data_IF_691702173916
#
_entry.id   IF_691702173916
#
_cell.length_a   1.000
_cell.length_b   1.000
_cell.length_c   1.000
_cell.angle_alpha   90.00
_cell.angle_beta   90.00
_cell.angle_gamma   90.00
#
_symmetry.space_group_name_H-M   'P 1'
#
loop_
_entity.id
_entity.type
_entity.pdbx_description
1 polymer ?
#
# COMPACT_ATOMS: atom_id res chain seq x y z
N UNK A 1 35.37 -48.12 45.42
CA UNK A 1 35.99 -49.66 45.15
C UNK A 1 35.49 -49.74 43.47
N UNK A 2 36.34 -49.73 42.40
CA UNK A 2 37.17 -50.77 42.46
C UNK A 2 36.46 -51.66 41.40
N UNK A 3 36.90 -52.08 40.49
CA UNK A 3 37.41 -52.88 39.36
C UNK A 3 36.14 -54.03 38.83
N UNK A 4 36.23 -55.11 37.89
CA UNK A 4 36.91 -54.95 36.93
C UNK A 4 35.98 -55.33 35.87
N UNK A 5 36.63 -55.30 34.07
CA UNK A 5 37.38 -55.99 33.24
C UNK A 5 36.62 -57.28 32.27
N UNK A 6 36.29 -57.02 31.23
CA UNK A 6 37.01 -58.34 30.56
C UNK A 6 35.73 -58.00 29.62
N UNK A 7 36.17 -57.62 27.87
CA UNK A 7 37.13 -58.00 26.60
C UNK A 7 36.69 -59.48 26.49
N UNK A 8 36.64 -59.28 24.74
CA UNK A 8 36.46 -59.96 23.89
C UNK A 8 35.70 -59.84 22.59
N UNK A 9 36.60 -60.25 21.27
CA UNK A 9 36.40 -59.22 20.64
C UNK A 9 36.02 -60.29 19.06
N UNK A 10 36.15 -59.93 17.65
CA UNK A 10 34.86 -59.86 17.05
C UNK A 10 34.77 -61.17 15.84
N UNK A 11 33.67 -60.84 15.30
CA UNK A 11 33.54 -61.66 13.76
C UNK A 11 32.47 -61.71 13.25
N UNK A 12 32.52 -61.19 11.87
CA UNK A 12 31.58 -61.22 10.82
C UNK A 12 30.73 -62.46 9.88
N UNK A 13 29.70 -62.12 9.67
CA UNK A 13 29.48 -62.70 8.80
C UNK A 13 27.73 -62.78 7.68
N UNK A 14 27.65 -62.23 6.77
CA UNK A 14 26.87 -62.61 5.79
C UNK A 14 25.02 -62.91 6.27
N UNK A 15 24.43 -62.12 5.51
CA UNK A 15 23.48 -62.00 4.62
C UNK A 15 21.83 -62.51 4.76
N UNK A 16 20.69 -61.39 4.31
CA UNK A 16 19.53 -62.14 3.64
C UNK A 16 18.35 -62.06 4.59
N UNK A 17 17.42 -60.88 4.25
CA UNK A 17 16.01 -60.87 4.25
C UNK A 17 15.34 -60.39 5.26
N UNK A 18 14.07 -59.76 4.99
CA UNK A 18 12.99 -59.19 5.55
C UNK A 18 11.93 -59.92 6.27
N UNK A 19 11.19 -59.56 7.12
CA UNK A 19 9.68 -58.36 7.03
C UNK A 19 9.24 -57.10 8.06
N UNK A 20 9.22 -56.37 7.54
CA UNK A 20 7.93 -55.28 8.16
C UNK A 20 7.62 -54.57 9.04
N UNK A 21 8.50 -53.28 9.01
CA UNK A 21 7.43 -52.46 9.91
C UNK A 21 6.57 -51.42 9.18
N UNK A 22 5.73 -51.24 9.98
CA UNK A 22 3.97 -50.67 10.25
C UNK A 22 4.54 -49.36 10.08
N UNK A 23 3.66 -48.67 9.09
CA UNK A 23 4.35 -47.38 8.54
C UNK A 23 3.79 -46.07 9.23
N UNK A 24 4.64 -44.83 9.06
CA UNK A 24 4.57 -43.61 9.69
C UNK A 24 3.22 -42.87 8.58
N UNK A 25 2.52 -41.67 8.90
CA UNK A 25 1.45 -41.30 8.23
C UNK A 25 2.18 -40.53 6.93
N UNK A 26 1.35 -40.43 5.93
CA UNK A 26 1.61 -39.96 4.60
C UNK A 26 2.17 -38.14 4.43
N UNK A 27 2.89 -37.85 4.15
CA UNK A 27 3.08 -36.39 3.42
C UNK A 27 2.18 -36.18 2.43
N UNK A 28 1.40 -35.25 2.18
CA UNK A 28 1.04 -35.03 1.07
C UNK A 28 1.60 -34.95 -0.37
N UNK A 29 1.46 -35.90 -1.50
CA UNK A 29 2.15 -36.03 -2.46
C UNK A 29 2.01 -34.31 -3.30
N UNK A 30 3.41 -34.12 -3.48
CA UNK A 30 3.70 -33.41 -4.35
C UNK A 30 3.74 -34.16 -5.80
N UNK A 31 2.61 -34.25 -6.21
CA UNK A 31 2.50 -34.65 -7.66
C UNK A 31 3.35 -33.47 -8.72
N UNK A 32 4.76 -33.79 -8.32
CA UNK A 32 5.84 -33.07 -9.61
C UNK A 32 5.75 -34.40 -10.48
N UNK A 33 4.72 -34.52 -10.83
CA UNK A 33 5.00 -35.58 -11.91
C UNK A 33 3.63 -35.17 -12.72
N UNK A 34 3.02 -34.53 -13.63
CA UNK A 34 2.42 -34.09 -14.26
C UNK A 34 2.64 -32.60 -15.18
N UNK A 35 3.67 -32.12 -15.09
CA UNK A 35 4.47 -31.16 -15.70
C UNK A 35 5.03 -31.61 -17.17
N UNK A 36 4.28 -31.51 -18.16
CA UNK A 36 4.65 -32.03 -19.53
C UNK A 36 6.03 -31.26 -20.00
N UNK A 37 7.16 -32.59 -20.30
CA UNK A 37 8.42 -32.87 -20.30
C UNK A 37 9.32 -31.15 -21.53
N UNK A 38 8.01 -30.82 -22.58
CA UNK A 38 8.11 -29.89 -22.93
C UNK A 38 8.28 -28.15 -22.48
N UNK A 39 7.31 -28.34 -21.20
CA UNK A 39 7.64 -27.23 -20.26
C UNK A 39 8.66 -27.16 -19.09
N UNK A 40 9.45 -27.90 -19.06
CA UNK A 40 10.56 -28.02 -18.24
C UNK A 40 11.64 -28.01 -19.53
N UNK A 41 11.60 -28.46 -20.91
CA UNK A 41 12.65 -28.39 -21.61
C UNK A 41 12.73 -26.56 -21.93
N UNK A 42 11.15 -25.90 -22.05
CA UNK A 42 10.47 -24.58 -22.40
C UNK A 42 11.24 -24.08 -20.99
N UNK A 43 11.43 -24.35 -20.24
CA UNK A 43 12.57 -23.45 -18.87
C UNK A 43 13.31 -23.69 -19.04
N UNK A 44 13.63 -24.91 -19.19
CA UNK A 44 15.55 -25.14 -18.97
C UNK A 44 15.90 -24.35 -20.12
N UNK A 45 15.24 -24.13 -21.50
CA UNK A 45 15.56 -23.54 -22.69
C UNK A 45 15.45 -21.95 -22.17
N UNK A 46 14.61 -21.29 -21.79
CA UNK A 46 14.51 -19.53 -21.54
C UNK A 46 15.24 -19.43 -20.27
N UNK A 47 15.45 -19.69 -20.02
CA UNK A 47 16.90 -19.34 -18.84
C UNK A 47 17.50 -20.45 -17.86
N UNK A 48 18.60 -21.43 -18.01
CA UNK A 48 18.96 -22.33 -17.22
C UNK A 48 19.21 -21.67 -15.89
N UNK A 49 20.11 -20.77 -15.43
CA UNK A 49 20.18 -19.66 -14.57
C UNK A 49 19.09 -19.01 -13.94
N UNK A 50 18.27 -18.59 -14.60
CA UNK A 50 16.78 -17.85 -13.50
C UNK A 50 16.38 -18.94 -12.40
N UNK A 51 16.68 -20.33 -12.86
CA UNK A 51 15.42 -21.33 -11.58
C UNK A 51 16.28 -21.92 -11.23
N UNK A 52 17.78 -22.27 -10.61
CA UNK A 52 19.11 -22.97 -10.28
C UNK A 52 19.14 -22.42 -8.90
N UNK A 53 19.27 -21.03 -8.90
CA UNK A 53 19.78 -20.15 -7.65
C UNK A 53 18.73 -19.28 -7.46
N UNK A 54 18.23 -18.98 -6.50
CA UNK A 54 17.12 -17.74 -6.12
C UNK A 54 18.18 -16.54 -5.99
N UNK A 55 18.76 -16.13 -6.85
CA UNK A 55 19.67 -15.16 -6.75
C UNK A 55 18.65 -13.70 -6.68
N UNK A 56 18.87 -13.12 -5.86
CA UNK A 56 18.56 -11.52 -5.55
C UNK A 56 18.36 -10.94 -7.58
N UNK A 57 16.99 -10.95 -7.56
CA UNK A 57 17.15 -10.26 -8.69
C UNK A 57 17.26 -8.28 -8.49
N UNK A 58 17.41 -7.83 -7.21
CA UNK A 58 17.78 -6.86 -6.56
C UNK A 58 19.43 -7.03 -5.89
N UNK A 59 20.20 -6.92 -6.41
CA UNK A 59 21.47 -7.02 -6.03
C UNK A 59 21.74 -5.60 -4.98
N UNK A 60 20.95 -4.88 -5.32
CA UNK A 60 21.62 -3.70 -4.79
C UNK A 60 20.76 -2.71 -3.74
N UNK A 61 21.11 -2.64 -2.56
CA UNK A 61 20.15 -2.07 -1.54
C UNK A 61 20.56 -0.10 -1.94
N UNK A 62 21.39 -0.29 -2.21
CA UNK A 62 21.84 1.35 -2.35
C UNK A 62 21.04 2.85 -3.37
N UNK A 63 20.82 2.03 -4.06
CA UNK A 63 20.00 2.65 -5.71
C UNK A 63 18.94 3.29 -5.72
N UNK A 64 18.00 2.66 -5.02
CA UNK A 64 16.69 3.28 -4.26
C UNK A 64 17.41 5.09 -3.78
N UNK A 65 18.24 4.76 -2.74
CA UNK A 65 18.25 6.35 -1.57
C UNK A 65 18.70 7.34 -2.79
N UNK A 66 19.69 6.46 -3.55
CA UNK A 66 21.02 7.60 -4.57
C UNK A 66 20.05 8.12 -5.89
N UNK A 67 18.82 7.26 -6.04
CA UNK A 67 17.93 7.66 -7.28
C UNK A 67 17.23 9.11 -6.63
N UNK A 68 16.85 9.02 -5.15
CA UNK A 68 16.47 9.82 -4.18
C UNK A 68 16.95 11.21 -4.16
N UNK A 69 18.20 11.28 -4.09
CA UNK A 69 19.16 11.70 -3.51
C UNK A 69 19.33 12.81 -4.93
N UNK A 70 19.45 12.02 -6.22
CA UNK A 70 20.01 13.16 -7.38
C UNK A 70 18.48 13.77 -7.62
N UNK A 71 16.93 13.20 -7.52
CA UNK A 71 16.39 14.01 -8.20
C UNK A 71 16.09 15.51 -6.76
N UNK A 72 16.26 15.35 -5.67
CA UNK A 72 16.29 15.96 -4.69
C UNK A 72 17.57 16.84 -5.00
N UNK A 73 18.37 16.68 -5.09
CA UNK A 73 19.59 17.87 -5.66
C UNK A 73 19.60 18.43 -6.85
N UNK A 74 18.74 17.80 -7.95
CA UNK A 74 18.44 18.13 -9.29
C UNK A 74 18.42 19.63 -9.21
N UNK A 75 18.90 20.63 -9.70
CA UNK A 75 18.21 21.88 -9.65
C UNK A 75 17.16 22.19 -10.42
N UNK A 76 17.23 21.85 -11.53
CA UNK A 76 15.71 21.63 -12.35
C UNK A 76 14.17 21.54 -11.52
N UNK A 77 13.76 22.77 -11.22
CA UNK A 77 12.42 22.74 -10.04
C UNK A 77 11.47 21.61 -10.30
N UNK A 78 11.12 21.26 -11.66
CA UNK A 78 9.76 20.45 -12.27
C UNK A 78 10.44 18.90 -11.47
N UNK A 79 11.33 18.80 -11.73
CA UNK A 79 12.17 17.19 -11.87
C UNK A 79 11.49 16.60 -10.56
N UNK A 80 11.52 17.47 -9.09
CA UNK A 80 10.67 16.25 -8.60
C UNK A 80 9.60 16.15 -8.57
N UNK A 81 8.90 17.47 -8.72
CA UNK A 81 7.23 17.26 -9.28
C UNK A 81 7.14 16.25 -10.20
N UNK A 82 7.89 15.98 -11.77
CA UNK A 82 7.98 14.88 -12.24
C UNK A 82 7.85 13.48 -12.55
N UNK A 83 8.56 13.44 -10.92
CA UNK A 83 8.35 12.21 -10.81
C UNK A 83 8.11 11.86 -9.55
N UNK A 84 7.62 12.74 -8.21
CA UNK A 84 6.77 12.36 -7.30
C UNK A 84 5.66 13.00 -7.27
N UNK A 85 5.09 14.00 -7.92
CA UNK A 85 4.33 15.05 -8.20
C UNK A 85 4.35 15.72 -6.70
N UNK A 86 5.30 16.02 -6.28
CA UNK A 86 5.34 16.64 -5.47
C UNK A 86 6.44 17.24 -5.95
N UNK A 87 6.09 19.35 -5.60
CA UNK A 87 7.99 19.68 -5.10
C UNK A 87 8.60 19.38 -3.79
N UNK A 88 9.87 19.51 -3.77
CA UNK A 88 10.79 19.33 -3.14
C UNK A 88 10.50 19.92 -1.60
N UNK A 89 9.83 20.86 -0.98
CA UNK A 89 9.94 21.46 -0.04
C UNK A 89 8.44 20.46 0.74
N UNK A 90 7.21 20.65 -0.31
CA UNK A 90 6.26 19.55 -0.09
C UNK A 90 6.19 17.85 0.70
N UNK A 91 7.54 17.68 -0.33
CA UNK A 91 8.24 16.51 0.03
C UNK A 91 8.33 15.70 1.38
N UNK A 92 9.36 16.89 1.94
CA UNK A 92 10.60 17.11 2.78
C UNK A 92 9.46 17.25 4.01
N UNK A 93 8.60 18.67 3.86
CA UNK A 93 7.18 18.36 5.44
C UNK A 93 6.57 17.22 5.43
N UNK A 94 6.39 16.34 4.64
CA UNK A 94 5.41 15.24 4.85
C UNK A 94 6.01 14.02 5.24
N UNK A 95 7.65 14.27 5.08
CA UNK A 95 8.11 12.93 5.57
C UNK A 95 8.46 13.32 6.77
N UNK A 96 8.75 14.48 6.81
CA UNK A 96 9.22 15.33 8.43
C UNK A 96 8.12 15.13 9.30
N UNK A 97 6.50 15.16 8.93
CA UNK A 97 5.50 15.33 9.64
C UNK A 97 4.97 13.68 9.81
N UNK A 98 5.39 12.65 8.83
CA UNK A 98 5.38 11.45 9.72
C UNK A 98 6.32 10.68 10.42
N UNK A 99 7.35 11.08 10.68
CA UNK A 99 8.64 10.76 11.47
C UNK A 99 8.71 11.66 12.96
N UNK A 100 8.10 12.82 12.94
CA UNK A 100 8.19 13.56 14.26
C UNK A 100 7.05 12.97 15.14
N UNK A 101 5.38 12.49 14.17
CA UNK A 101 4.52 11.89 15.31
C UNK A 101 4.77 10.52 15.18
N UNK A 102 6.24 9.89 14.72
CA UNK A 102 6.51 8.51 14.98
C UNK A 102 5.46 7.48 13.92
N UNK A 103 5.18 7.74 13.48
CA UNK A 103 4.29 6.78 12.14
C UNK A 103 5.16 6.16 11.70
N UNK A 104 6.24 6.93 10.89
CA UNK A 104 7.32 6.13 10.18
C UNK A 104 8.94 5.82 11.46
N UNK A 105 8.47 5.09 12.28
CA UNK A 105 9.62 4.35 13.41
C UNK A 105 11.14 4.19 12.23
N UNK A 106 12.20 4.52 12.00
CA UNK A 106 13.65 4.57 12.26
C UNK A 106 14.03 3.73 13.05
N UNK A 107 13.80 2.29 12.80
CA UNK A 107 14.38 1.28 13.19
C UNK A 107 15.59 1.35 13.10
N UNK A 108 16.85 0.82 13.78
CA UNK A 108 18.33 0.44 13.72
C UNK A 108 18.09 -0.97 12.15
N UNK A 109 17.34 -1.94 12.24
CA UNK A 109 17.30 -2.67 11.56
C UNK A 109 16.84 -2.64 10.42
N UNK A 110 15.46 -1.33 10.00
CA UNK A 110 15.15 -0.65 8.71
C UNK A 110 15.61 -0.58 7.76
N UNK A 111 16.23 -1.65 7.31
CA UNK A 111 16.99 -1.75 5.31
C UNK A 111 16.60 -0.70 4.48
N UNK A 112 15.39 0.10 4.73
CA UNK A 112 14.76 1.45 3.99
C UNK A 112 14.74 2.17 4.79
N UNK A 113 15.05 3.34 3.90
CA UNK A 113 14.46 4.64 4.76
C UNK A 113 13.33 5.54 4.81
N UNK A 114 12.70 6.27 6.03
CA UNK A 114 11.52 6.41 5.70
C UNK A 114 11.24 7.52 4.50
N UNK A 115 12.30 8.28 3.88
CA UNK A 115 12.52 8.81 2.56
C UNK A 115 12.26 7.92 1.58
N UNK A 116 12.75 7.07 1.76
CA UNK A 116 12.56 5.79 0.75
C UNK A 116 11.30 5.46 0.21
N UNK A 117 10.93 4.97 1.46
CA UNK A 117 9.34 4.43 1.81
C UNK A 117 8.09 5.24 1.29
N UNK A 118 8.40 6.83 1.91
CA UNK A 118 7.58 7.86 1.04
C UNK A 118 7.68 8.09 -0.40
N UNK A 119 8.85 8.15 -1.01
CA UNK A 119 9.16 8.51 -2.24
C UNK A 119 9.27 6.79 -3.38
N UNK A 120 8.49 5.43 -2.93
CA UNK A 120 8.21 4.70 -3.14
C UNK A 120 6.67 4.59 -2.98
N UNK A 121 5.93 5.22 -2.53
CA UNK A 121 4.63 5.43 -1.96
C UNK A 121 3.98 5.86 -3.18
N UNK A 122 4.95 7.65 -3.35
CA UNK A 122 4.43 8.75 -4.38
C UNK A 122 4.81 8.14 -5.61
N UNK A 123 5.80 7.17 -6.01
CA UNK A 123 6.03 7.14 -7.46
C UNK A 123 4.17 5.59 -7.65
N UNK A 124 3.75 5.33 -6.74
CA UNK A 124 3.01 4.47 -7.02
C UNK A 124 1.85 5.11 -7.18
N UNK A 125 1.26 5.94 -6.20
CA UNK A 125 -0.19 6.71 -6.39
C UNK A 125 -0.24 7.81 -7.01
N UNK A 126 1.11 8.69 -7.26
CA UNK A 126 1.05 10.10 -8.23
C UNK A 126 1.89 9.92 -9.17
N UNK A 127 2.30 8.52 -9.46
CA UNK A 127 3.03 8.53 -11.04
C UNK A 127 2.59 7.01 -12.15
N UNK A 128 1.45 6.49 -10.99
CA UNK A 128 0.82 5.54 -11.51
C UNK A 128 2.10 4.09 -11.93
N UNK A 129 3.24 4.23 -11.15
CA UNK A 129 4.14 3.12 -11.25
C UNK A 129 3.49 2.11 -10.74
N UNK A 130 3.58 1.03 -11.22
CA UNK A 130 3.07 -0.39 -11.24
C UNK A 130 4.50 -1.31 -9.85
N UNK A 131 4.16 -1.57 -8.57
CA UNK A 131 5.20 -2.36 -8.06
C UNK A 131 5.92 -2.90 -8.65
N UNK A 132 5.96 -3.52 -9.70
CA UNK A 132 7.08 -4.27 -10.20
C UNK A 132 7.94 -3.35 -11.14
N UNK A 133 7.44 -2.15 -11.28
CA UNK A 133 8.82 -0.97 -12.19
C UNK A 133 9.30 -0.17 -10.42
N UNK A 134 8.85 -0.14 -9.36
CA UNK A 134 9.60 -0.26 -7.70
C UNK A 134 10.56 -0.76 -7.54
N UNK A 135 10.20 -1.96 -7.67
CA UNK A 135 10.97 -3.28 -7.34
C UNK A 135 12.19 -2.95 -8.22
N UNK A 136 12.21 -3.17 -9.53
CA UNK A 136 13.17 -2.53 -10.41
C UNK A 136 14.24 -0.70 -9.81
N UNK A 137 13.19 -0.08 -9.75
CA UNK A 137 14.24 1.09 -9.19
C UNK A 137 14.49 1.29 -7.93
N UNK A 138 13.68 0.61 -6.87
CA UNK A 138 14.19 0.83 -5.71
C UNK A 138 15.24 -0.52 -5.52
N UNK A 139 15.33 -1.70 -5.78
CA UNK A 139 16.04 -2.47 -6.01
C UNK A 139 15.49 -3.39 -4.49
N UNK A 140 14.25 -3.43 -4.49
CA UNK A 140 13.60 -4.21 -3.18
C UNK A 140 12.72 -4.98 -3.59
N UNK A 141 12.73 -6.25 -2.96
CA UNK A 141 11.81 -7.22 -3.32
C UNK A 141 10.56 -6.98 -3.41
N UNK A 142 9.41 -7.73 -4.42
CA UNK A 142 7.83 -6.77 -4.25
C UNK A 142 6.97 -7.37 -3.04
N UNK A 143 7.75 -7.98 -2.28
CA UNK A 143 7.37 -8.46 -0.70
C UNK A 143 7.47 -6.79 0.12
N UNK A 144 9.34 -6.83 0.12
CA UNK A 144 9.58 -5.25 1.15
C UNK A 144 8.12 -4.01 0.16
N UNK A 145 8.10 -4.00 -1.02
CA UNK A 145 7.31 -2.90 -2.23
C UNK A 145 6.26 -2.76 -1.01
N UNK A 146 5.63 -3.76 -1.46
CA UNK A 146 4.01 -3.87 -0.94
C UNK A 146 4.04 -3.56 0.60
N UNK A 147 5.03 -3.98 1.64
CA UNK A 147 4.79 -3.78 3.04
C UNK A 147 5.29 -2.64 3.39
N UNK A 148 6.25 -1.98 2.47
CA UNK A 148 6.23 -0.60 2.70
C UNK A 148 5.24 0.23 2.05
N UNK A 149 4.65 0.07 0.98
CA UNK A 149 3.47 1.44 0.72
C UNK A 149 2.20 1.26 1.69
N UNK A 150 2.18 -0.04 1.87
CA UNK A 150 1.29 -0.42 3.42
C UNK A 150 1.53 0.29 4.33
N UNK A 151 2.71 0.92 4.83
CA UNK A 151 2.98 1.13 5.98
C UNK A 151 3.04 2.44 5.71
N UNK A 152 3.04 3.26 4.73
CA UNK A 152 3.02 4.29 4.75
C UNK A 152 1.56 4.99 4.24
N UNK A 153 0.49 4.13 3.75
CA UNK A 153 -0.82 3.93 3.42
C UNK A 153 -1.22 4.45 4.85
N UNK A 154 -1.20 3.27 6.00
CA UNK A 154 -1.69 3.76 7.38
C UNK A 154 -0.95 4.23 7.84
N UNK A 155 0.29 5.08 7.75
CA UNK A 155 0.54 6.49 8.51
C UNK A 155 0.01 7.54 8.14
N UNK A 156 -0.46 7.60 6.72
CA UNK A 156 -1.28 8.47 6.19
C UNK A 156 -2.41 8.38 6.64
N UNK A 157 -3.29 7.37 6.91
CA UNK A 157 -4.98 7.57 7.30
C UNK A 157 -4.78 7.34 8.66
N UNK A 158 -3.52 7.81 9.57
CA UNK A 158 -3.67 7.88 10.69
C UNK A 158 -3.27 9.32 11.16
N UNK A 159 -2.45 10.38 9.94
CA UNK A 159 -2.78 11.49 9.97
C UNK A 159 -3.90 11.73 9.10
N UNK A 160 -4.48 11.62 8.66
CA UNK A 160 -5.79 11.62 7.51
C UNK A 160 -6.89 12.56 8.82
N UNK A 161 -7.03 12.66 10.23
CA UNK A 161 -8.56 13.34 10.99
C UNK A 161 -7.58 14.96 10.81
N UNK A 162 -6.42 14.56 11.34
CA UNK A 162 -5.91 16.23 11.26
C UNK A 162 -5.77 16.90 10.68
N UNK A 163 -5.59 16.33 8.94
CA UNK A 163 -5.36 17.00 7.59
C UNK A 163 -6.70 17.07 7.15
N UNK A 164 -7.66 16.30 7.18
CA UNK A 164 -8.69 16.18 6.33
C UNK A 164 -10.02 16.73 7.38
N UNK A 165 -10.32 18.38 7.98
CA UNK A 165 -11.48 18.70 9.03
C UNK A 165 -12.45 18.85 7.75
N UNK A 166 -13.63 18.19 8.58
CA UNK A 166 -14.53 18.80 7.30
C UNK A 166 -15.09 19.95 7.61
N UNK A 167 -15.61 20.51 6.81
CA UNK A 167 -15.84 22.05 6.44
C UNK A 167 -17.40 22.03 7.09
N UNK A 168 -17.06 23.68 8.67
CA UNK A 168 -18.62 23.81 9.06
C UNK A 168 -19.68 23.94 7.91
N UNK A 169 -21.02 23.38 8.21
CA UNK A 169 -22.06 23.90 7.23
C UNK A 169 -22.97 24.60 7.39
N UNK A 170 -22.69 25.43 8.64
CA UNK A 170 -23.40 26.54 9.06
C UNK A 170 -22.81 27.71 8.94
N UNK A 171 -21.71 28.22 8.11
CA UNK A 171 -21.64 29.35 6.93
C UNK A 171 -20.65 28.85 5.91
N UNK A 172 -21.75 29.50 5.28
CA UNK A 172 -21.49 29.53 3.35
C UNK A 172 -20.43 30.19 2.79
N UNK A 173 -19.58 29.99 2.52
CA UNK A 173 -18.38 30.60 2.26
C UNK A 173 -18.47 31.80 1.40
N UNK A 174 -17.96 32.96 1.97
CA UNK A 174 -17.97 34.06 1.50
C UNK A 174 -18.21 34.79 0.01
N UNK A 175 -17.67 33.64 -0.95
CA UNK A 175 -17.53 33.94 -2.59
C UNK A 175 -19.04 33.20 -3.09
N UNK A 176 -19.62 32.07 -2.02
CA UNK A 176 -20.79 31.74 -3.06
C UNK A 176 -21.85 32.43 -2.39
N UNK A 177 -21.86 33.15 -1.18
CA UNK A 177 -23.15 34.11 -1.03
C UNK A 177 -22.69 35.46 -1.98
N UNK A 178 -21.72 35.64 -2.64
CA UNK A 178 -21.58 36.65 -3.81
C UNK A 178 -21.57 36.29 -4.86
N UNK A 179 -21.28 35.06 -5.67
CA UNK A 179 -21.94 34.70 -6.49
C UNK A 179 -23.53 34.97 -7.57
N UNK A 180 -24.07 35.61 -8.32
CA UNK A 180 -24.90 35.55 -8.84
C UNK A 180 -25.74 34.12 -9.47
N UNK A 181 -24.70 33.12 -9.62
CA UNK A 181 -24.96 32.08 -10.47
C UNK A 181 -25.68 30.96 -9.05
N UNK A 182 -25.70 31.51 -7.88
CA UNK A 182 -26.55 30.70 -6.50
C UNK A 182 -27.66 31.62 -6.34
N UNK A 183 -27.56 32.55 -6.44
CA UNK A 183 -28.81 33.92 -6.00
C UNK A 183 -29.71 33.53 -6.22
N UNK A 184 -30.03 32.71 -7.52
CA UNK A 184 -31.34 32.30 -8.07
C UNK A 184 -32.19 31.27 -7.16
N UNK A 185 -31.18 30.38 -6.71
CA UNK A 185 -32.23 29.16 -5.74
C UNK A 185 -32.39 29.58 -4.16
N UNK A 186 -31.31 30.90 -4.06
CA UNK A 186 -32.52 31.10 -2.70
C UNK A 186 -33.55 32.64 -2.50
N UNK A 187 -33.70 33.00 -4.08
CA UNK A 187 -34.76 33.46 -4.04
C UNK A 187 -36.46 32.46 -4.26
N UNK A 188 -36.12 31.59 -4.61
CA UNK A 188 -37.12 30.26 -4.35
C UNK A 188 -37.50 30.08 -3.23
N UNK A 189 -36.32 29.89 -1.54
CA UNK A 189 -36.85 29.40 -0.86
C UNK A 189 -37.72 30.51 0.38
N UNK A 190 -38.12 31.99 -0.54
CA UNK A 190 -39.25 32.30 0.36
C UNK A 190 -40.18 32.82 -0.53
N UNK A 191 -40.38 32.11 -1.27
CA UNK A 191 -42.29 31.60 -2.19
C UNK A 191 -41.92 29.90 -2.54
N UNK A 192 -42.17 29.53 -1.59
CA UNK A 192 -42.45 28.13 -1.01
C UNK A 192 -44.07 27.95 -1.77
N UNK A 193 -44.37 27.65 -2.55
CA UNK A 193 -45.47 27.36 -3.12
C UNK A 193 -45.59 25.82 -3.02
N UNK A 194 -46.26 24.66 -1.98
CA UNK A 194 -46.36 23.85 -1.60
C UNK A 194 -47.71 23.39 -2.15
N UNK A 195 -47.43 22.21 -3.56
CA UNK A 195 -48.71 21.44 -4.02
C UNK A 195 -49.41 20.65 -3.25
N UNK A 196 -50.57 20.66 -2.59
CA UNK A 196 -51.13 19.20 -1.68
C UNK A 196 -51.84 18.49 -3.27
N UNK A 197 -51.09 17.27 -3.76
CA UNK A 197 -51.83 16.55 -4.43
C UNK A 197 -53.29 15.69 -3.75
N UNK A 198 -54.20 15.89 -4.12
CA UNK A 198 -55.57 15.00 -3.93
C UNK A 198 -55.57 14.14 -4.84
N UNK A 199 -55.58 13.00 -4.70
CA UNK A 199 -55.51 11.33 -5.57
C UNK A 199 -56.33 11.51 -6.83
N UNK A 200 -57.57 12.34 -6.80
CA UNK A 200 -58.10 12.94 -8.39
C UNK A 200 -58.61 14.14 -8.17
N UNK A 201 -58.04 15.09 -8.95
CA UNK A 201 -58.33 16.67 -8.80
C UNK A 201 -56.94 17.30 -8.86
N UNK A 202 -56.86 18.55 -9.78
CA UNK A 202 -56.23 19.72 -10.44
C UNK A 202 -55.11 19.77 -8.97
N UNK A 203 -54.43 20.36 -9.07
CA UNK A 203 -53.70 21.07 -8.06
C UNK A 203 -54.12 22.33 -7.49
N UNK A 204 -54.37 22.28 -6.03
CA UNK A 204 -54.55 23.80 -5.58
C UNK A 204 -53.50 24.27 -4.90
N UNK A 205 -52.80 25.24 -5.57
CA UNK A 205 -51.88 26.50 -4.86
C UNK A 205 -52.41 27.07 -3.68
N UNK A 206 -51.13 27.27 -2.79
CA UNK A 206 -52.03 27.86 -1.43
C UNK A 206 -50.47 29.03 -1.37
N UNK A 207 -50.41 29.87 -1.11
CA UNK A 207 -49.69 30.71 -0.31
C UNK A 207 -49.25 30.44 1.25
N UNK A 208 -47.81 29.59 1.45
CA UNK A 208 -47.69 30.11 3.13
C UNK A 208 -47.68 31.16 3.36
N UNK A 209 -48.15 32.44 4.42
CA UNK A 209 -47.28 33.26 4.71
C UNK A 209 -46.58 32.87 6.02
N UNK A 210 -45.42 32.45 6.02
CA UNK A 210 -44.28 32.10 7.18
C UNK A 210 -43.93 33.35 7.88
N UNK A 211 -45.18 33.75 9.05
CA UNK A 211 -44.67 35.20 10.28
C UNK A 211 -43.23 34.98 10.79
N UNK A 212 -42.70 36.01 10.12
CA UNK A 212 -41.37 36.36 10.82
C UNK A 212 -41.44 37.09 11.74
N UNK A 213 -41.58 36.24 12.72
CA UNK A 213 -41.62 36.45 14.32
C UNK A 213 -40.50 36.79 14.94
N UNK A 214 -40.84 38.14 15.36
CA UNK A 214 -39.32 39.09 15.53
C UNK A 214 -39.29 38.80 17.22
N UNK A 215 -38.14 38.09 17.56
CA UNK A 215 -37.77 37.99 19.15
C UNK A 215 -37.91 39.05 19.42
N UNK A 216 -38.80 39.62 20.55
CA UNK A 216 -38.04 40.08 21.62
C UNK A 216 -37.42 39.63 22.50
#
# INVERSE_FOLDING_TARGET
MASSREEGGPEANSTSESPGTPGTPGTPGSNESDVPEEFLAFRDLICPELFRENVSCNPSILQGAEWIAKIMTTPHQGRCFHNIRMTKPCFYALVDALTSRGLLPHGQTSRVSSIEEVALFMQTVGMHKRQCDNMERFQHSLETINRRFHRVLSALCAMAPELITRPSFTETHARITNTQIFTHSSRIASELWTARWYRHGSPVWTKIDIDHGKAA
#
